data_IF_259439998159
#
_entry.id   IF_259439998159
#
_cell.length_a   1.000
_cell.length_b   1.000
_cell.length_c   1.000
_cell.angle_alpha   90.00
_cell.angle_beta   90.00
_cell.angle_gamma   90.00
#
_symmetry.space_group_name_H-M   'P 1'
#
loop_
_entity.id
_entity.type
_entity.pdbx_description
1 polymer ?
#
# COMPACT_ATOMS: atom_id res chain seq x y z
N UNK A 1 17.99 -57.14 20.15
CA UNK A 1 16.98 -56.93 19.61
C UNK A 1 16.01 -56.51 20.77
N UNK A 2 15.76 -57.01 21.98
CA UNK A 2 14.85 -56.81 22.65
C UNK A 2 14.85 -55.71 23.11
N UNK A 3 16.29 -54.72 23.46
CA UNK A 3 16.55 -53.17 23.78
C UNK A 3 15.83 -52.43 22.89
N UNK A 4 16.17 -52.74 21.74
CA UNK A 4 15.90 -51.77 20.71
C UNK A 4 14.56 -51.59 20.08
N UNK A 5 13.53 -52.44 20.80
CA UNK A 5 12.31 -52.66 20.81
C UNK A 5 11.90 -52.27 21.82
N UNK A 6 12.29 -52.29 23.22
CA UNK A 6 11.65 -51.40 24.30
C UNK A 6 11.96 -50.22 24.38
N UNK A 7 12.79 -49.69 23.91
CA UNK A 7 13.34 -47.82 22.99
C UNK A 7 12.37 -47.42 22.06
N UNK A 8 12.37 -48.26 21.37
CA UNK A 8 11.00 -47.68 20.02
C UNK A 8 9.38 -47.75 20.67
N UNK A 9 8.98 -48.70 21.83
CA UNK A 9 7.77 -48.56 22.52
C UNK A 9 7.74 -47.40 23.35
N UNK A 10 9.50 -47.35 24.16
CA UNK A 10 9.30 -45.91 25.30
C UNK A 10 8.53 -44.81 23.78
N UNK A 11 9.61 -44.81 22.92
CA UNK A 11 9.48 -43.41 21.96
C UNK A 11 8.10 -43.72 21.28
N UNK A 12 7.21 -44.34 20.65
CA UNK A 12 5.82 -44.51 20.56
C UNK A 12 4.91 -43.81 21.81
N UNK A 13 4.67 -44.19 23.06
CA UNK A 13 4.75 -43.40 24.28
C UNK A 13 4.36 -42.31 23.99
N UNK A 14 5.75 -41.78 23.92
CA UNK A 14 6.28 -40.55 23.95
C UNK A 14 5.44 -39.59 23.13
N UNK A 15 5.06 -40.43 21.73
CA UNK A 15 4.49 -39.42 20.61
C UNK A 15 3.36 -39.83 20.75
N UNK A 16 2.85 -40.74 21.56
CA UNK A 16 1.22 -40.71 21.71
C UNK A 16 0.59 -39.58 22.69
N UNK A 17 1.48 -39.41 24.08
CA UNK A 17 1.22 -38.61 24.65
C UNK A 17 1.62 -36.96 24.14
N UNK A 18 2.12 -36.67 23.40
CA UNK A 18 2.86 -35.59 22.23
C UNK A 18 1.43 -35.44 21.48
N UNK A 19 1.09 -36.34 20.75
CA UNK A 19 -0.14 -36.49 20.06
C UNK A 19 -1.54 -35.87 20.78
N UNK A 20 -1.53 -36.57 22.08
CA UNK A 20 -3.04 -36.53 22.69
C UNK A 20 -2.68 -34.67 23.10
N UNK A 21 -1.57 -34.19 23.50
CA UNK A 21 -1.59 -33.08 24.09
C UNK A 21 -1.61 -32.00 22.79
N UNK A 22 -1.66 -32.22 21.72
CA UNK A 22 -1.29 -31.02 20.63
C UNK A 22 -2.90 -31.40 20.31
N UNK A 23 -3.79 -32.48 20.29
CA UNK A 23 -5.50 -32.78 19.78
C UNK A 23 -6.29 -31.60 20.72
N UNK A 24 -5.63 -31.88 22.43
CA UNK A 24 -6.20 -30.73 23.23
C UNK A 24 -5.88 -29.18 22.97
N UNK A 25 -4.77 -29.12 22.83
CA UNK A 25 -4.21 -28.05 22.45
C UNK A 25 -5.37 -27.13 20.76
N UNK A 26 -5.53 -28.03 20.03
CA UNK A 26 -6.11 -27.78 18.85
C UNK A 26 -7.63 -27.45 19.28
N UNK A 27 -7.92 -28.30 19.74
CA UNK A 27 -9.65 -28.40 20.44
C UNK A 27 -10.15 -27.15 21.42
N UNK A 28 -8.67 -26.77 22.34
CA UNK A 28 -8.77 -24.87 22.94
C UNK A 28 -8.68 -23.64 21.78
N UNK A 29 -8.09 -24.11 21.37
CA UNK A 29 -7.65 -22.81 19.82
C UNK A 29 -8.89 -22.92 18.92
N UNK A 30 -9.94 -23.85 18.48
CA UNK A 30 -10.65 -23.87 18.23
C UNK A 30 -11.89 -23.06 18.57
N UNK A 31 -12.06 -23.29 20.23
CA UNK A 31 -12.95 -23.02 20.66
C UNK A 31 -12.73 -21.43 21.27
N UNK A 32 -11.54 -20.86 21.14
CA UNK A 32 -11.53 -19.35 21.43
C UNK A 32 -10.93 -18.87 20.13
N UNK A 33 -11.35 -19.24 18.72
CA UNK A 33 -11.48 -18.88 17.60
C UNK A 33 -13.20 -18.15 17.58
N UNK A 34 -14.09 -19.12 17.90
CA UNK A 34 -15.43 -19.17 17.93
C UNK A 34 -15.96 -17.43 19.00
N UNK A 35 -15.06 -18.30 20.21
CA UNK A 35 -15.27 -16.96 21.05
C UNK A 35 -14.45 -15.33 20.58
N UNK A 36 -13.92 -15.27 19.72
CA UNK A 36 -13.10 -13.92 19.67
C UNK A 36 -14.18 -14.07 17.91
N UNK A 37 -15.07 -14.68 17.27
CA UNK A 37 -15.86 -14.42 16.60
C UNK A 37 -17.17 -13.31 16.72
N UNK A 38 -17.55 -14.27 17.89
CA UNK A 38 -18.71 -13.82 18.99
C UNK A 38 -18.52 -12.31 19.30
N UNK A 39 -17.38 -12.19 20.30
CA UNK A 39 -16.87 -11.17 20.83
C UNK A 39 -17.00 -10.10 19.45
N UNK A 40 -16.11 -10.09 18.40
CA UNK A 40 -16.16 -9.28 17.53
C UNK A 40 -17.31 -9.13 16.79
N UNK A 41 -18.57 -9.48 16.33
CA UNK A 41 -19.63 -9.01 16.08
C UNK A 41 -20.44 -8.56 17.35
N UNK A 42 -20.75 -8.28 18.59
CA UNK A 42 -21.15 -8.34 19.86
C UNK A 42 -20.50 -6.46 19.60
N UNK A 43 -18.90 -6.58 19.47
CA UNK A 43 -18.48 -5.20 19.38
C UNK A 43 -18.83 -4.69 18.39
N UNK A 44 -18.63 -5.03 17.27
CA UNK A 44 -19.45 -4.39 16.19
C UNK A 44 -20.72 -3.78 15.89
N UNK A 45 -22.09 -4.73 16.53
CA UNK A 45 -23.09 -4.10 16.48
C UNK A 45 -23.51 -2.98 17.95
N UNK A 46 -22.88 -3.26 19.26
CA UNK A 46 -23.10 -1.90 19.79
C UNK A 46 -22.31 -0.86 19.84
N UNK A 47 -20.94 -0.82 18.71
CA UNK A 47 -20.40 0.22 18.24
C UNK A 47 -21.44 0.94 17.34
N UNK A 48 -21.97 0.26 16.28
CA UNK A 48 -23.12 0.21 15.48
C UNK A 48 -24.09 1.58 16.16
N UNK A 49 -24.90 0.61 17.38
CA UNK A 49 -25.77 1.36 17.78
C UNK A 49 -25.42 2.76 18.81
N UNK A 50 -24.46 2.58 19.30
CA UNK A 50 -23.86 3.89 20.03
C UNK A 50 -23.37 5.16 19.15
N UNK A 51 -23.04 5.01 18.17
CA UNK A 51 -22.96 5.97 17.08
C UNK A 51 -24.11 6.40 16.42
N UNK A 52 -25.09 5.55 16.24
CA UNK A 52 -26.92 5.86 16.10
C UNK A 52 -26.49 6.46 16.73
N UNK A 53 -27.06 6.94 18.06
CA UNK A 53 -27.84 7.13 19.01
C UNK A 53 -26.80 8.92 19.68
N UNK A 54 -25.49 8.69 19.04
CA UNK A 54 -24.31 9.56 19.02
C UNK A 54 -25.18 10.50 17.83
N UNK A 55 -25.41 10.23 17.03
CA UNK A 55 -25.75 11.35 16.12
C UNK A 55 -27.13 11.70 16.29
N UNK A 56 -28.05 10.98 16.57
CA UNK A 56 -29.68 11.23 16.78
C UNK A 56 -29.33 12.48 18.14
N UNK A 57 -28.40 12.11 18.76
CA UNK A 57 -28.00 13.24 20.15
C UNK A 57 -27.49 14.65 19.55
N UNK A 58 -26.67 14.09 18.52
CA UNK A 58 -26.04 15.55 17.89
C UNK A 58 -27.13 16.45 17.08
N UNK A 59 -27.78 15.83 16.08
CA UNK A 59 -28.94 16.23 15.34
C UNK A 59 -29.88 16.71 16.06
N UNK A 60 -30.19 16.41 17.32
CA UNK A 60 -31.51 17.05 17.90
C UNK A 60 -30.99 18.72 18.78
N UNK A 61 -29.60 18.38 19.31
CA UNK A 61 -28.74 19.53 19.91
C UNK A 61 -28.45 20.55 19.03
N UNK A 62 -28.54 20.42 17.33
CA UNK A 62 -27.87 21.23 16.59
C UNK A 62 -29.35 21.85 16.50
N UNK A 63 -30.71 21.28 16.23
CA UNK A 63 -31.52 21.71 15.62
C UNK A 63 -32.48 22.59 16.47
N UNK A 64 -31.86 22.53 18.06
CA UNK A 64 -31.86 23.36 19.33
C UNK A 64 -31.02 24.65 19.34
N UNK A 65 -30.26 24.61 18.58
CA UNK A 65 -28.99 25.76 18.59
C UNK A 65 -29.44 26.81 17.64
N UNK A 66 -30.24 26.51 16.36
CA UNK A 66 -30.73 27.75 15.21
C UNK A 66 -31.89 28.35 16.08
N UNK A 67 -32.37 28.05 17.41
CA UNK A 67 -32.88 28.64 18.43
C UNK A 67 -32.35 29.55 19.45
N UNK A 68 -31.36 29.64 19.70
CA UNK A 68 -30.12 30.46 20.64
C UNK A 68 -28.60 30.36 20.96
N UNK A 69 -28.48 31.46 21.08
CA UNK A 69 -27.24 32.18 21.32
C UNK A 69 -26.26 31.09 21.67
N UNK A 70 -24.85 30.99 21.30
CA UNK A 70 -24.03 30.41 21.50
C UNK A 70 -23.52 30.21 22.92
N UNK A 71 -23.20 28.77 23.65
CA UNK A 71 -23.05 29.10 25.17
C UNK A 71 -21.92 27.70 25.06
N UNK A 72 -20.88 27.88 26.19
CA UNK A 72 -19.74 27.37 26.66
C UNK A 72 -19.95 25.81 26.34
N UNK A 73 -20.79 25.31 27.10
CA UNK A 73 -21.57 23.81 27.01
C UNK A 73 -21.90 23.03 25.94
N UNK A 74 -22.02 24.22 24.59
CA UNK A 74 -21.87 23.48 23.25
C UNK A 74 -20.89 22.86 22.77
N UNK A 75 -19.64 23.65 22.90
CA UNK A 75 -18.26 23.95 22.53
C UNK A 75 -17.69 22.77 23.02
N UNK A 76 -17.93 22.27 24.68
CA UNK A 76 -17.84 21.19 25.61
C UNK A 76 -18.58 19.99 24.82
N UNK A 77 -19.72 20.01 24.99
CA UNK A 77 -20.32 18.72 24.15
C UNK A 77 -20.08 18.85 22.58
N UNK A 78 -19.94 19.42 21.60
CA UNK A 78 -19.33 19.23 20.66
C UNK A 78 -17.64 18.20 20.84
N UNK A 79 -16.82 18.84 21.62
CA UNK A 79 -15.61 18.01 21.72
C UNK A 79 -15.67 16.60 22.30
N UNK A 80 -16.99 16.68 23.11
CA UNK A 80 -17.26 15.34 24.11
C UNK A 80 -17.51 14.41 22.66
N UNK A 81 -18.14 14.85 22.12
CA UNK A 81 -18.78 13.94 20.87
C UNK A 81 -17.97 13.19 19.98
N UNK A 82 -16.54 14.30 19.53
CA UNK A 82 -15.60 14.52 18.99
C UNK A 82 -14.45 13.16 19.37
N UNK A 83 -14.14 13.41 20.75
CA UNK A 83 -13.61 11.96 21.57
C UNK A 83 -14.10 11.29 21.30
N UNK A 84 -15.73 10.93 21.91
CA UNK A 84 -16.07 9.86 21.35
C UNK A 84 -16.08 9.11 20.16
N UNK A 85 -16.18 9.67 18.99
CA UNK A 85 -16.18 8.98 17.87
C UNK A 85 -14.85 9.00 17.54
N UNK A 86 -13.90 9.42 18.04
CA UNK A 86 -12.33 9.14 17.69
C UNK A 86 -12.53 7.62 18.65
N UNK A 87 -12.60 7.56 20.00
CA UNK A 87 -12.46 6.19 20.91
C UNK A 87 -13.25 4.86 19.92
N UNK A 88 -14.55 5.32 19.06
CA UNK A 88 -15.39 4.15 18.19
C UNK A 88 -14.13 4.10 17.12
N UNK A 89 -14.01 5.26 16.39
CA UNK A 89 -12.66 4.60 15.20
C UNK A 89 -11.70 3.60 15.65
N UNK A 90 -11.27 4.01 17.07
CA UNK A 90 -9.73 3.15 17.26
C UNK A 90 -10.65 1.89 17.62
N UNK A 91 -11.51 1.82 18.46
CA UNK A 91 -12.29 0.34 18.52
C UNK A 91 -12.12 -0.36 17.40
N UNK A 92 -12.70 0.30 16.07
CA UNK A 92 -13.13 0.02 14.84
C UNK A 92 -11.81 -0.54 14.09
N UNK A 93 -10.74 -0.12 14.37
CA UNK A 93 -9.60 -0.55 13.82
C UNK A 93 -9.15 -1.64 14.03
N UNK A 94 -9.77 -2.30 14.83
CA UNK A 94 -9.28 -3.96 15.43
C UNK A 94 -10.69 -4.98 15.20
N UNK A 95 -11.89 -4.49 14.59
CA UNK A 95 -12.60 -5.13 14.39
C UNK A 95 -13.07 -5.20 12.40
N UNK A 96 -13.51 -6.31 11.97
CA UNK A 96 -13.85 -6.53 10.73
C UNK A 96 -14.28 -5.45 9.97
N UNK A 97 -13.54 -5.24 8.80
CA UNK A 97 -14.07 -4.00 8.33
C UNK A 97 -14.90 -4.27 6.67
N UNK A 98 -15.52 -3.53 6.30
CA UNK A 98 -15.89 -3.69 4.90
C UNK A 98 -15.21 -3.51 4.13
N UNK A 99 -15.04 -4.07 2.91
CA UNK A 99 -13.86 -3.63 1.65
C UNK A 99 -14.54 -2.75 1.09
N UNK A 100 -13.74 -1.87 0.48
CA UNK A 100 -14.20 -1.27 -0.63
C UNK A 100 -14.50 -1.60 -1.77
N UNK A 101 -15.37 -0.49 -2.84
CA UNK A 101 -15.83 -1.20 -3.99
C UNK A 101 -14.57 -1.94 -4.29
N UNK A 102 -13.87 -1.48 -4.63
CA UNK A 102 -12.33 -2.35 -5.94
C UNK A 102 -11.94 -3.30 -5.37
N UNK A 103 -12.16 -3.63 -3.75
CA UNK A 103 -11.42 -4.54 -2.95
C UNK A 103 -12.64 -5.45 -2.77
N UNK A 104 -13.92 -5.23 -2.72
CA UNK A 104 -14.67 -6.03 -2.83
C UNK A 104 -14.84 -7.01 -4.23
N UNK A 105 -14.72 -6.36 -5.09
CA UNK A 105 -14.88 -6.55 -6.40
C UNK A 105 -13.67 -7.11 -6.49
N UNK A 106 -12.55 -7.50 -6.31
CA UNK A 106 -11.31 -8.37 -6.77
C UNK A 106 -11.42 -9.69 -5.75
N UNK A 107 -11.43 -9.12 -4.44
CA UNK A 107 -11.63 -10.09 -3.34
C UNK A 107 -12.53 -10.91 -2.90
N UNK A 108 -14.05 -10.33 -3.35
CA UNK A 108 -15.47 -10.68 -2.76
C UNK A 108 -15.00 -9.89 -1.40
N UNK A 109 -16.27 -10.82 -0.56
CA UNK A 109 -16.77 -10.50 0.37
C UNK A 109 -15.58 -11.39 1.74
N UNK A 110 -14.57 -11.40 1.36
CA UNK A 110 -13.19 -11.40 2.20
C UNK A 110 -12.55 -10.23 3.50
N UNK A 111 -12.41 -11.16 4.19
CA UNK A 111 -12.49 -9.70 5.71
C UNK A 111 -10.96 -10.07 5.61
N UNK A 112 -9.91 -8.54 5.03
CA UNK A 112 -9.03 -8.92 4.82
C UNK A 112 -7.91 -7.66 6.13
N UNK A 113 -8.57 -7.34 7.25
CA UNK A 113 -8.54 -6.50 8.80
C UNK A 113 -7.48 -7.16 9.12
N UNK A 114 -6.64 -6.96 9.62
CA UNK A 114 -5.14 -7.02 10.37
C UNK A 114 -5.81 -6.94 11.45
N UNK A 115 -6.14 -7.77 12.30
CA UNK A 115 -6.44 -7.79 14.08
C UNK A 115 -4.77 -7.46 14.90
N UNK A 116 -3.70 -7.71 14.32
CA UNK A 116 -2.57 -7.49 15.48
C UNK A 116 -1.93 -6.31 14.67
N UNK A 117 -1.15 -5.45 15.85
CA UNK A 117 -0.39 -4.42 15.48
C UNK A 117 0.76 -4.71 14.43
N UNK A 118 1.33 -6.05 15.04
CA UNK A 118 2.60 -6.87 14.15
C UNK A 118 1.70 -6.89 12.95
N UNK A 119 0.78 -8.13 13.09
CA UNK A 119 0.51 -8.61 11.48
C UNK A 119 0.66 -7.33 10.20
N UNK A 120 -0.21 -5.74 10.66
CA UNK A 120 0.14 -4.79 10.10
C UNK A 120 1.60 -4.12 9.87
N UNK A 121 2.50 -4.40 10.59
CA UNK A 121 3.41 -3.90 10.19
C UNK A 121 4.13 -4.81 9.35
N UNK A 122 3.77 -6.25 9.52
CA UNK A 122 4.75 -7.21 8.65
C UNK A 122 4.64 -7.48 7.21
N UNK A 123 3.11 -7.30 7.26
CA UNK A 123 2.70 -7.32 5.92
C UNK A 123 3.28 -5.43 5.15
N UNK A 124 3.29 -4.53 6.12
CA UNK A 124 3.65 -3.14 5.33
C UNK A 124 4.91 -3.59 5.15
N UNK A 125 5.85 -3.94 5.78
CA UNK A 125 7.28 -4.71 5.52
C UNK A 125 7.21 -5.51 4.63
N UNK A 126 6.87 -6.63 4.36
CA UNK A 126 6.60 -7.22 3.26
C UNK A 126 6.02 -6.31 1.69
N UNK A 127 5.33 -5.78 1.76
CA UNK A 127 4.80 -4.11 0.74
C UNK A 127 5.76 -3.74 0.35
N UNK A 128 7.10 -3.07 1.36
CA UNK A 128 8.04 -2.39 0.96
C UNK A 128 9.02 -3.14 0.09
N UNK A 129 9.28 -4.16 1.00
CA UNK A 129 10.04 -5.22 0.30
C UNK A 129 9.62 -5.48 -1.47
N UNK A 130 8.34 -5.91 -1.31
CA UNK A 130 8.25 -6.52 -2.54
C UNK A 130 8.15 -4.92 -3.97
N UNK A 131 7.59 -3.85 -3.13
CA UNK A 131 7.75 -2.83 -4.17
C UNK A 131 9.23 -2.32 -4.72
N UNK A 132 10.49 -2.32 -3.57
CA UNK A 132 11.68 -1.92 -3.67
C UNK A 132 12.79 -3.10 -4.67
N UNK A 133 12.26 -4.31 -4.46
CA UNK A 133 12.61 -5.47 -5.21
C UNK A 133 12.07 -5.13 -6.54
N UNK A 134 10.81 -5.66 -7.11
CA UNK A 134 10.36 -5.14 -8.21
C UNK A 134 10.77 -3.65 -9.28
N UNK A 135 10.62 -2.98 -8.65
CA UNK A 135 11.17 -1.62 -8.46
C UNK A 135 12.79 -1.79 -9.64
N UNK A 136 13.76 -2.68 -8.62
CA UNK A 136 15.44 -2.96 -9.33
C UNK A 136 15.36 -3.47 -10.44
N UNK A 137 14.15 -4.54 -10.37
CA UNK A 137 14.47 -5.39 -11.56
C UNK A 137 13.55 -4.86 -12.71
N UNK A 138 12.39 -3.78 -12.77
CA UNK A 138 11.87 -3.16 -13.39
C UNK A 138 13.19 -2.35 -14.03
N UNK A 139 13.54 -1.52 -13.41
CA UNK A 139 14.73 -1.03 -13.91
C UNK A 139 15.86 -1.14 -14.36
N UNK A 140 16.40 -2.76 -14.36
CA UNK A 140 17.46 -3.34 -14.95
C UNK A 140 16.92 -3.55 -15.92
N UNK A 141 15.48 -4.16 -16.06
CA UNK A 141 15.30 -4.66 -17.06
C UNK A 141 14.84 -3.66 -18.56
N UNK A 142 13.92 -2.44 -17.76
CA UNK A 142 14.13 -1.25 -18.38
C UNK A 142 15.24 -0.20 -19.28
N UNK A 143 16.57 -1.03 -18.58
CA UNK A 143 17.83 -0.46 -19.00
C UNK A 143 18.16 -1.11 -20.13
N UNK A 144 18.45 -2.80 -19.86
CA UNK A 144 18.54 -3.47 -21.11
C UNK A 144 17.80 -3.39 -22.25
N UNK A 145 16.73 -3.08 -22.18
CA UNK A 145 15.82 -3.01 -23.43
C UNK A 145 15.96 -1.56 -23.92
N UNK A 146 16.20 -0.69 -23.40
CA UNK A 146 16.68 0.41 -23.70
C UNK A 146 17.81 0.55 -24.43
N UNK A 147 19.32 0.33 -23.93
CA UNK A 147 20.28 0.65 -23.95
C UNK A 147 20.93 -0.90 -25.41
N UNK A 148 20.48 -2.38 -24.78
CA UNK A 148 21.49 -3.52 -25.42
C UNK A 148 20.13 -4.04 -26.36
N UNK A 149 18.89 -4.35 -26.41
CA UNK A 149 18.21 -5.33 -26.60
C UNK A 149 17.04 -4.67 -27.04
N UNK A 150 16.30 -4.90 -28.48
CA UNK A 150 15.55 -4.44 -29.40
C UNK A 150 14.55 -4.82 -29.78
N UNK A 151 14.24 -5.90 -29.01
CA UNK A 151 13.14 -7.53 -29.39
C UNK A 151 12.18 -7.08 -29.11
N UNK A 152 10.61 -7.12 -29.54
CA UNK A 152 9.43 -6.90 -29.70
C UNK A 152 9.23 -7.62 -28.15
N UNK A 153 9.60 -9.01 -28.25
CA UNK A 153 9.43 -10.41 -27.52
C UNK A 153 9.62 -9.60 -25.67
N UNK A 154 11.05 -8.70 -25.78
CA UNK A 154 11.64 -8.51 -24.37
C UNK A 154 10.45 -6.96 -24.15
N UNK A 155 10.89 -6.27 -25.29
CA UNK A 155 9.29 -5.26 -24.59
C UNK A 155 8.16 -5.86 -23.88
N UNK A 156 7.68 -7.09 -24.85
CA UNK A 156 6.56 -7.71 -23.90
C UNK A 156 6.14 -8.03 -22.80
N UNK A 157 7.98 -8.76 -22.14
CA UNK A 157 7.87 -9.24 -21.02
C UNK A 157 7.92 -8.25 -19.92
N UNK A 158 8.68 -7.11 -20.33
CA UNK A 158 8.65 -5.69 -19.70
C UNK A 158 7.18 -5.32 -19.50
N UNK A 159 6.33 -5.02 -20.65
CA UNK A 159 5.22 -4.56 -20.28
C UNK A 159 4.33 -5.17 -19.43
N UNK A 160 4.47 -6.82 -19.81
CA UNK A 160 3.49 -7.45 -18.76
C UNK A 160 3.42 -7.68 -17.36
N UNK A 161 5.00 -7.72 -17.12
CA UNK A 161 5.63 -7.05 -15.82
C UNK A 161 5.07 -5.90 -15.54
N UNK A 162 5.19 -4.71 -15.72
CA UNK A 162 4.69 -3.63 -15.62
C UNK A 162 3.32 -3.54 -14.87
N UNK A 163 2.28 -4.15 -16.17
CA UNK A 163 0.86 -4.34 -15.77
C UNK A 163 0.98 -5.32 -14.68
N UNK A 164 1.47 -6.20 -14.03
CA UNK A 164 1.22 -7.62 -13.32
C UNK A 164 1.71 -6.60 -12.21
N UNK A 165 2.69 -6.05 -11.86
CA UNK A 165 3.34 -4.51 -10.90
C UNK A 165 2.63 -3.93 -10.36
N UNK A 166 2.15 -3.17 -11.10
CA UNK A 166 0.72 -2.04 -10.81
C UNK A 166 -0.22 -2.68 -10.51
N UNK A 167 -1.29 -3.97 -11.40
CA UNK A 167 -2.05 -4.41 -10.57
C UNK A 167 -1.90 -5.29 -9.39
N UNK A 168 -0.78 -5.59 -8.74
CA UNK A 168 -0.33 -5.94 -7.78
C UNK A 168 -0.36 -4.86 -6.57
N UNK A 169 0.33 -3.90 -6.49
CA UNK A 169 0.43 -3.09 -6.01
C UNK A 169 -0.96 -2.59 -5.86
N UNK A 170 -2.02 -2.11 -6.99
CA UNK A 170 -3.34 -1.36 -6.31
C UNK A 170 -3.79 -2.42 -5.41
N UNK A 171 -4.09 -3.62 -5.30
CA UNK A 171 -4.76 -5.02 -4.46
C UNK A 171 -3.67 -4.95 -3.43
N UNK A 172 -2.35 -4.66 -2.81
CA UNK A 172 -1.40 -4.35 -1.55
C UNK A 172 -1.88 -3.09 -1.06
N UNK A 173 -2.02 -1.68 -1.39
CA UNK A 173 -2.23 -0.84 -1.21
C UNK A 173 -3.88 -0.49 -0.90
N UNK A 174 -4.59 -1.24 -1.31
CA UNK A 174 -5.95 -1.22 -0.60
C UNK A 174 -6.25 -1.75 0.48
N UNK A 175 -5.49 -3.17 0.47
CA UNK A 175 -5.39 -3.70 1.65
C UNK A 175 -5.09 -2.90 3.03
N UNK A 176 -3.78 -2.51 2.58
CA UNK A 176 -3.28 -1.30 3.58
C UNK A 176 -3.85 0.23 3.96
N UNK A 177 -4.42 0.64 2.81
CA UNK A 177 -6.01 1.61 3.32
C UNK A 177 -7.03 1.28 4.19
N UNK A 178 -7.54 -0.27 3.82
CA UNK A 178 -8.52 -0.83 4.70
C UNK A 178 -8.23 -0.92 6.30
N UNK A 179 -6.25 -1.44 6.19
CA UNK A 179 -6.01 -1.60 7.48
C UNK A 179 -5.77 0.32 8.61
N UNK A 180 -5.64 0.95 7.67
CA UNK A 180 -5.78 2.61 8.76
C UNK A 180 -3.98 2.92 7.88
N UNK A 181 -4.00 2.66 6.09
CA UNK A 181 -2.83 3.33 5.92
C UNK A 181 -3.66 4.80 5.10
N UNK A 182 -2.23 5.52 4.97
CA UNK A 182 -2.95 7.15 4.38
C UNK A 182 -2.05 6.69 3.22
N UNK A 183 -2.62 6.17 2.54
CA UNK A 183 -2.15 6.93 0.79
C UNK A 183 -3.20 7.43 0.48
N UNK A 184 -2.76 8.68 -0.30
CA UNK A 184 -3.50 9.39 -1.34
C UNK A 184 -4.33 8.95 -2.58
N UNK A 185 -5.23 9.01 -2.63
CA UNK A 185 -6.30 8.68 -4.12
C UNK A 185 -5.44 9.35 -5.57
N UNK A 186 -4.59 10.47 -5.60
CA UNK A 186 -3.94 10.14 -6.73
C UNK A 186 -2.71 9.35 -7.01
N UNK A 187 -1.96 9.06 -6.06
CA UNK A 187 -1.22 8.18 -5.76
C UNK A 187 -1.64 6.50 -6.95
N UNK A 188 -2.93 5.95 -5.86
CA UNK A 188 -3.22 5.16 -6.57
C UNK A 188 -4.08 5.30 -8.38
N UNK A 189 -4.46 6.68 -8.11
CA UNK A 189 -4.74 6.64 -9.66
C UNK A 189 -3.82 6.52 -10.34
N UNK A 190 -2.60 7.15 -10.16
CA UNK A 190 -1.25 7.25 -11.02
C UNK A 190 -1.08 5.34 -11.39
N UNK A 191 -1.37 4.71 -10.83
CA UNK A 191 -0.99 3.26 -10.84
C UNK A 191 -2.01 2.65 -11.89
N UNK A 192 -3.11 3.16 -11.65
CA UNK A 192 -4.00 2.96 -12.45
C UNK A 192 -4.18 2.77 -13.85
N UNK A 193 -3.68 3.85 -14.13
CA UNK A 193 -3.43 4.91 -15.60
C UNK A 193 -1.86 3.91 -15.91
N UNK A 194 -1.15 3.88 -15.13
CA UNK A 194 -0.18 2.84 -15.54
C UNK A 194 0.38 1.84 -15.82
N UNK A 195 -0.65 0.97 -15.19
CA UNK A 195 -1.68 -0.46 -15.89
C UNK A 195 -1.94 -0.61 -16.82
N UNK A 196 -2.60 0.27 -17.11
CA UNK A 196 -3.10 0.46 -18.70
C UNK A 196 -2.45 0.92 -19.65
N UNK A 197 -1.92 2.37 -19.48
CA UNK A 197 -0.68 2.63 -20.42
C UNK A 197 0.32 1.06 -20.85
N UNK A 198 0.63 0.51 -20.18
CA UNK A 198 1.37 -0.84 -19.84
C UNK A 198 0.61 -1.68 -20.71
N UNK A 199 -0.67 -2.37 -20.71
CA UNK A 199 -1.40 -2.85 -20.89
C UNK A 199 -1.86 -2.57 -22.51
N UNK A 200 -1.82 -1.11 -22.74
CA UNK A 200 -2.02 -1.12 -24.20
C UNK A 200 -0.58 -1.09 -24.84
N UNK A 201 0.73 -0.72 -24.48
CA UNK A 201 1.71 -0.91 -24.77
C UNK A 201 2.41 -2.46 -24.88
N UNK A 202 1.67 -3.56 -24.08
CA UNK A 202 1.49 -4.86 -24.22
C UNK A 202 1.02 -5.32 -25.40
N UNK A 203 -0.52 -4.71 -25.77
CA UNK A 203 -0.83 -5.39 -26.40
C UNK A 203 -0.75 -4.72 -28.16
N UNK A 204 0.07 -3.77 -28.24
CA UNK A 204 0.07 -2.98 -29.77
C UNK A 204 0.60 -3.67 -30.47
N UNK A 205 0.50 -3.78 -31.97
CA UNK A 205 0.42 -4.30 -32.81
C UNK A 205 2.42 -4.24 -33.29
N UNK A 206 3.11 -4.75 -33.41
CA UNK A 206 4.83 -3.95 -34.06
C UNK A 206 4.53 -3.22 -35.44
N UNK A 207 5.15 -2.11 -35.52
CA UNK A 207 4.21 -1.45 -36.40
C UNK A 207 4.94 -0.06 -36.25
N UNK A 208 5.13 0.84 -37.60
CA UNK A 208 6.27 2.32 -37.17
C UNK A 208 5.46 3.03 -35.82
N UNK A 209 4.28 2.98 -35.83
CA UNK A 209 4.23 3.88 -34.82
C UNK A 209 4.32 3.63 -33.34
N UNK A 210 4.77 1.84 -33.19
CA UNK A 210 5.33 1.91 -32.18
C UNK A 210 6.83 2.09 -32.03
N UNK A 211 7.29 1.57 -33.14
CA UNK A 211 8.71 1.92 -32.84
C UNK A 211 8.87 3.23 -32.56
N UNK A 212 8.62 4.22 -32.58
CA UNK A 212 8.60 5.70 -32.67
C UNK A 212 8.10 6.12 -31.35
N UNK A 213 7.05 5.20 -30.50
CA UNK A 213 6.32 5.67 -29.00
C UNK A 213 7.67 4.47 -27.92
N UNK A 214 8.22 3.57 -28.83
CA UNK A 214 9.08 2.64 -28.09
C UNK A 214 10.08 3.17 -27.21
N UNK A 215 10.87 3.94 -27.78
CA UNK A 215 12.13 4.67 -26.91
C UNK A 215 11.35 5.41 -25.89
N UNK A 216 10.42 6.20 -26.18
CA UNK A 216 9.75 7.09 -24.99
C UNK A 216 9.53 6.44 -24.16
N UNK A 217 8.64 5.42 -24.46
CA UNK A 217 7.73 4.68 -23.16
C UNK A 217 8.82 3.88 -22.70
N UNK A 218 9.97 3.37 -23.00
CA UNK A 218 11.12 2.92 -22.43
C UNK A 218 12.31 3.90 -21.34
N UNK A 219 12.19 4.83 -21.89
CA UNK A 219 13.04 6.46 -21.47
C UNK A 219 12.09 6.45 -20.15
N UNK A 220 10.30 6.39 -20.04
CA UNK A 220 9.70 6.59 -19.01
C UNK A 220 9.95 6.04 -18.18
N UNK A 221 10.02 4.97 -18.26
CA UNK A 221 9.86 3.66 -17.59
C UNK A 221 10.97 3.65 -17.02
N UNK A 222 12.14 3.45 -17.52
CA UNK A 222 13.54 3.98 -16.56
C UNK A 222 13.90 4.47 -16.14
N UNK A 223 13.06 5.89 -16.18
CA UNK A 223 13.01 7.21 -15.43
C UNK A 223 11.96 6.57 -14.21
N UNK A 224 10.96 6.47 -14.07
CA UNK A 224 9.92 6.32 -13.15
C UNK A 224 10.66 4.98 -12.38
N UNK A 225 10.97 4.16 -12.68
CA UNK A 225 11.66 2.79 -12.09
C UNK A 225 12.64 3.72 -10.91
N UNK A 226 13.64 4.27 -11.85
CA UNK A 226 14.62 5.03 -10.83
C UNK A 226 14.40 6.09 -10.11
N UNK A 227 13.08 6.99 -9.88
CA UNK A 227 12.63 7.93 -9.24
C UNK A 227 12.23 7.48 -8.07
N UNK A 228 11.49 6.28 -8.69
CA UNK A 228 10.81 5.41 -7.44
C UNK A 228 11.68 4.29 -6.34
N UNK A 229 13.14 3.84 -7.16
CA UNK A 229 13.99 3.78 -6.11
C UNK A 229 14.75 5.19 -5.47
N UNK A 230 15.30 5.90 -5.57
CA UNK A 230 15.14 7.38 -4.87
C UNK A 230 14.55 7.81 -3.89
N UNK A 231 12.97 8.00 -4.20
CA UNK A 231 12.08 7.41 -3.00
C UNK A 231 12.02 6.68 -2.03
N UNK A 232 12.15 4.95 -2.09
CA UNK A 232 12.22 4.26 -1.58
C UNK A 232 13.97 4.75 -0.48
N UNK A 233 15.03 4.77 -0.78
CA UNK A 233 15.72 4.91 -0.72
C UNK A 233 15.70 5.91 0.67
N UNK A 234 15.28 7.17 0.06
CA UNK A 234 14.99 8.43 0.55
C UNK A 234 14.16 8.51 2.37
N UNK A 235 12.88 7.51 1.36
CA UNK A 235 11.93 7.66 2.76
C UNK A 235 12.45 6.37 3.89
N UNK A 236 13.23 5.09 3.65
CA UNK A 236 13.16 4.21 4.35
C UNK A 236 14.25 5.15 5.60
N UNK A 237 15.45 5.99 5.22
CA UNK A 237 16.48 6.70 5.85
C UNK A 237 15.38 7.66 6.32
N UNK A 238 14.76 7.92 6.47
CA UNK A 238 13.69 8.94 7.00
C UNK A 238 12.55 8.43 8.08
N UNK A 239 12.58 7.61 7.60
CA UNK A 239 11.32 6.56 8.81
C UNK A 239 12.12 5.70 9.68
N UNK A 240 13.38 5.46 9.76
CA UNK A 240 14.31 5.08 10.27
C UNK A 240 14.75 6.14 11.47
N UNK A 241 15.30 7.23 11.12
CA UNK A 241 14.68 8.42 11.85
C UNK A 241 14.01 9.04 12.47
N UNK A 242 12.63 9.09 12.47
CA UNK A 242 11.63 9.11 12.80
C UNK A 242 11.21 8.00 14.03
N UNK A 243 11.57 7.05 13.63
CA UNK A 243 11.17 5.79 14.64
C UNK A 243 12.34 5.61 16.17
N UNK A 244 13.59 6.33 15.22
CA UNK A 244 14.07 6.63 16.23
C UNK A 244 14.09 7.47 17.24
N UNK A 245 13.55 8.84 17.11
CA UNK A 245 12.90 9.75 17.83
C UNK A 245 11.58 9.62 18.28
N UNK A 246 10.99 8.36 18.55
CA UNK A 246 9.48 8.10 18.74
C UNK A 246 8.63 8.92 18.36
N UNK A 247 8.32 9.95 17.49
CA UNK A 247 7.80 10.56 17.02
C UNK A 247 6.49 10.34 16.38
N UNK A 248 6.49 9.10 15.69
CA UNK A 248 5.49 8.25 14.66
C UNK A 248 4.44 7.67 15.07
N UNK A 249 3.31 8.51 14.44
CA UNK A 249 2.17 6.94 14.32
C UNK A 249 2.67 5.88 13.32
N UNK A 250 2.47 4.35 14.11
CA UNK A 250 3.01 3.42 13.71
C UNK A 250 2.63 3.12 12.11
N UNK A 251 1.70 3.82 11.28
CA UNK A 251 1.46 2.77 10.43
C UNK A 251 1.78 4.05 8.93
N UNK A 252 1.79 5.61 9.15
CA UNK A 252 2.07 6.44 8.33
C UNK A 252 3.15 5.48 7.15
N UNK A 253 2.37 5.69 5.90
CA UNK A 253 3.50 5.47 4.42
C UNK A 253 4.91 5.96 4.57
N UNK A 254 5.73 5.92 4.06
CA UNK A 254 6.81 6.57 3.16
C UNK A 254 6.42 7.79 2.66
N UNK A 255 4.99 7.92 2.06
CA UNK A 255 4.44 8.79 1.07
C UNK A 255 4.15 9.97 1.78
N UNK A 256 3.25 10.03 2.83
CA UNK A 256 2.56 11.21 3.74
C UNK A 256 3.59 12.64 4.75
N UNK A 257 3.64 11.85 5.75
CA UNK A 257 4.73 12.68 6.65
C UNK A 257 5.61 13.50 6.14
N UNK A 258 5.84 13.51 5.19
CA UNK A 258 7.05 13.84 4.61
C UNK A 258 6.76 14.81 3.19
N UNK A 259 5.52 14.88 2.41
CA UNK A 259 4.85 15.68 1.39
C UNK A 259 5.25 17.31 2.23
N UNK A 260 4.78 17.35 3.86
CA UNK A 260 4.46 18.53 4.22
C UNK A 260 5.40 19.62 4.56
N UNK A 261 6.74 18.46 4.95
CA UNK A 261 7.80 18.39 6.00
C UNK A 261 8.81 18.92 4.46
N UNK A 262 8.64 18.31 3.24
CA UNK A 262 9.45 18.54 1.77
C UNK A 262 9.04 19.71 1.50
N UNK A 263 8.04 20.73 1.59
CA UNK A 263 8.06 21.74 1.43
C UNK A 263 9.35 22.77 2.33
N UNK A 264 10.29 22.13 3.16
CA UNK A 264 11.92 23.13 3.93
C UNK A 264 12.53 22.20 2.97
N UNK A 265 12.41 21.07 1.87
CA UNK A 265 13.65 20.87 1.02
C UNK A 265 13.48 20.05 -0.05
N UNK A 266 12.39 20.51 -0.48
CA UNK A 266 12.00 20.03 -2.13
C UNK A 266 12.36 21.31 -3.30
N UNK A 267 13.53 21.95 -3.11
CA UNK A 267 13.88 22.86 -4.49
C UNK A 267 14.74 21.97 -5.41
N UNK A 268 15.19 20.62 -4.50
CA UNK A 268 16.29 19.50 -5.71
C UNK A 268 15.15 18.65 -6.65
N UNK A 269 13.97 18.32 -6.09
CA UNK A 269 13.55 16.95 -7.05
C UNK A 269 12.28 17.43 -7.85
N UNK A 270 11.57 19.11 -8.05
CA UNK A 270 10.70 19.51 -8.70
C UNK A 270 12.00 20.04 -10.51
N UNK A 271 12.65 20.04 -10.30
CA UNK A 271 13.26 19.89 -11.79
C UNK A 271 13.42 18.85 -12.45
N UNK A 272 13.71 17.23 -11.25
CA UNK A 272 13.33 16.33 -12.49
C UNK A 272 12.16 15.62 -12.83
N UNK A 273 11.13 16.14 -11.87
CA UNK A 273 9.83 15.73 -12.10
C UNK A 273 9.17 16.89 -13.30
N UNK A 274 9.48 18.08 -13.49
CA UNK A 274 9.15 18.64 -14.52
C UNK A 274 10.02 18.49 -15.85
N UNK A 275 11.34 18.29 -15.85
CA UNK A 275 11.67 17.55 -17.21
C UNK A 275 11.25 16.12 -17.58
N UNK A 276 11.16 15.27 -16.85
CA UNK A 276 10.25 13.99 -17.05
C UNK A 276 9.12 13.99 -17.58
N UNK A 277 8.08 14.86 -17.17
CA UNK A 277 7.02 15.71 -17.70
C UNK A 277 7.05 15.82 -19.28
N UNK A 278 7.73 16.57 -19.12
CA UNK A 278 8.51 17.27 -20.57
C UNK A 278 8.81 16.86 -21.30
N UNK A 279 9.56 15.98 -21.32
CA UNK A 279 10.20 14.48 -22.51
C UNK A 279 9.17 13.90 -23.21
N UNK A 280 8.08 13.81 -21.82
CA UNK A 280 6.81 12.88 -22.42
C UNK A 280 6.18 13.32 -23.37
N UNK A 281 5.85 14.99 -23.31
CA UNK A 281 5.12 15.65 -24.38
C UNK A 281 5.56 16.25 -25.21
N UNK A 282 7.14 16.01 -25.09
CA UNK A 282 7.36 16.81 -26.18
C UNK A 282 8.68 16.16 -26.97
N UNK A 283 8.37 15.38 -28.12
CA UNK A 283 9.61 14.90 -28.77
C UNK A 283 10.35 15.50 -29.14
N UNK A 284 11.88 14.97 -28.97
CA UNK A 284 13.16 15.58 -29.63
C UNK A 284 13.20 16.00 -30.64
N UNK A 285 11.91 16.04 -31.47
CA UNK A 285 11.90 16.40 -33.00
C UNK A 285 11.89 17.72 -33.74
N UNK A 286 12.21 18.47 -32.40
CA UNK A 286 12.21 20.18 -32.57
C UNK A 286 13.17 20.80 -32.20
N UNK A 287 14.69 19.87 -32.14
CA UNK A 287 15.91 20.87 -31.99
C UNK A 287 16.70 20.65 -33.52
N UNK A 288 16.74 21.68 -34.14
CA UNK A 288 17.86 21.35 -35.21
C UNK A 288 19.33 21.28 -35.18
N UNK A 289 20.04 20.24 -36.16
CA UNK A 289 21.57 19.78 -35.46
C UNK A 289 22.34 21.12 -36.34
N UNK A 290 22.36 22.26 -35.74
CA UNK A 290 23.56 22.66 -35.81
C UNK A 290 23.57 23.53 -33.93
N UNK A 291 24.61 22.55 -33.60
CA UNK A 291 26.23 23.17 -34.14
C UNK A 291 27.12 22.43 -33.82
N UNK A 292 27.91 21.41 -35.33
CA UNK A 292 29.01 21.00 -35.35
C UNK A 292 29.77 22.38 -35.53
N UNK A 293 30.80 22.35 -34.49
CA UNK A 293 31.97 23.31 -34.59
C UNK A 293 32.66 23.23 -33.15
N UNK A 294 33.98 22.73 -33.75
CA UNK A 294 35.12 23.53 -33.49
C UNK A 294 35.61 22.85 -32.00
N UNK A 295 36.36 21.76 -31.51
CA UNK A 295 37.52 21.96 -30.88
C UNK A 295 38.47 21.20 -31.43
N UNK A 296 39.13 21.59 -32.69
CA UNK A 296 40.94 20.80 -32.49
C UNK A 296 41.07 21.46 -30.83
N UNK A 297 42.00 21.40 -30.59
CA UNK A 297 42.98 20.82 -29.32
C UNK A 297 43.51 19.92 -28.72
#
# INVERSE_FOLDING_TARGET
>A
MSQVLSEVLEEWKCLEEEYQKLQETHKMYLQKLDEISKLQNNCATSISHERKKLQDTSQTYRKKENFNLMSHSLLELELKIKTQEHVFSEMEAFLPKKNGLYLSLVLGNVNVTLFSKQAKFAYKDEYEKFKLCLTIILLLFSFICYFFVSYRFLDAILNFLLVWYYCTLTIRESILITNGSRIKGWWVFHHYISAFLSGVMLTWPDGNLYKMFRNQFLAYSLYQSFVQCLQCYYQSGCLYRLRALGERHNMDLTVEGFQSWMWKGLTFLLPFLFFGHVSMICPAEKFPPTVTFALNF
#
